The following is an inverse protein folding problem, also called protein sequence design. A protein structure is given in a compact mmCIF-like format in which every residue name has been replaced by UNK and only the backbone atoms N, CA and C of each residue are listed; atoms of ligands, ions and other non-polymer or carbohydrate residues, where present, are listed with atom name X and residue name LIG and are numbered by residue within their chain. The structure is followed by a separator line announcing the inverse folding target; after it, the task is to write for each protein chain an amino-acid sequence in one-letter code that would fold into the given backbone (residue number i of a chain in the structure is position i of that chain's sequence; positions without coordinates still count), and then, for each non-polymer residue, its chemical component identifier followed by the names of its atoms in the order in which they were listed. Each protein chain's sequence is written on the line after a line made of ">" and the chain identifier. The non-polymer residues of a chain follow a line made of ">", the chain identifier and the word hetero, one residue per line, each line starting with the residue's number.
data_IF_701261514672
#
_entry.id   IF_701261514672
#
_cell.length_a   1.000
_cell.length_b   1.000
_cell.length_c   1.000
_cell.angle_alpha   90.00
_cell.angle_beta   90.00
_cell.angle_gamma   90.00
#
_symmetry.space_group_name_H-M   'P 1'
#
loop_
_entity.id
_entity.type
_entity.pdbx_description
1 polymer ?
#
# COMPACT_ATOMS: atom_id res chain seq x y z
N UNK A 1 -4.44 15.26 -0.32
CA UNK A 1 -3.06 15.58 -0.97
C UNK A 1 -2.58 14.06 -2.05
N UNK A 2 -2.20 13.76 -3.32
CA UNK A 2 -1.94 12.35 -3.64
C UNK A 2 -0.45 12.00 -2.85
N UNK A 3 0.25 11.12 -3.79
CA UNK A 3 1.65 10.71 -2.83
C UNK A 3 2.18 11.40 -3.61
N UNK A 4 2.83 12.15 -2.32
CA UNK A 4 4.04 13.51 -3.15
C UNK A 4 5.47 12.30 -2.23
N UNK A 5 5.81 11.88 -3.64
CA UNK A 5 7.32 11.12 -3.72
C UNK A 5 8.45 11.62 -3.89
N UNK A 6 8.07 13.04 -3.98
CA UNK A 6 9.69 13.96 -4.14
C UNK A 6 9.06 15.10 -4.07
N UNK A 7 10.02 16.38 -3.40
CA UNK A 7 9.85 17.80 -4.40
C UNK A 7 10.51 17.54 -5.37
N UNK A 8 10.97 17.01 -5.91
CA UNK A 8 11.61 17.59 -7.59
C UNK A 8 10.59 17.06 -8.55
N UNK A 9 10.56 18.34 -9.32
CA UNK A 9 9.82 18.14 -10.97
C UNK A 9 9.65 17.07 -11.61
N UNK A 10 8.82 16.43 -12.08
CA UNK A 10 8.34 15.39 -12.48
C UNK A 10 9.69 15.44 -13.84
N UNK A 11 9.53 16.04 -14.44
CA UNK A 11 10.97 16.27 -15.87
C UNK A 11 12.59 15.65 -15.48
N UNK A 12 12.69 16.12 -13.92
CA UNK A 12 13.89 15.94 -13.98
C UNK A 12 13.80 14.25 -12.95
N UNK A 13 13.46 14.27 -12.42
CA UNK A 13 12.91 12.77 -11.57
C UNK A 13 13.31 11.72 -13.16
N UNK A 14 12.50 11.94 -13.98
CA UNK A 14 12.50 11.39 -15.42
C UNK A 14 14.21 11.37 -15.57
N UNK A 15 14.79 12.38 -16.16
CA UNK A 15 16.33 12.63 -16.41
C UNK A 15 17.27 11.87 -15.45
N UNK A 16 16.96 11.97 -14.61
CA UNK A 16 17.65 11.32 -13.51
C UNK A 16 17.51 9.70 -13.47
N UNK A 17 16.08 9.04 -13.85
CA UNK A 17 15.95 7.60 -13.69
C UNK A 17 16.35 7.15 -15.11
N UNK A 18 16.06 8.17 -16.48
CA UNK A 18 16.88 7.82 -17.54
C UNK A 18 18.29 7.37 -17.09
N UNK A 19 18.95 7.70 -16.22
CA UNK A 19 20.58 7.57 -16.11
C UNK A 19 20.23 6.28 -15.41
N UNK A 20 19.93 5.68 -14.73
CA UNK A 20 19.80 4.43 -13.78
C UNK A 20 19.32 2.97 -14.73
N UNK A 21 20.38 2.49 -15.39
CA UNK A 21 20.67 1.34 -15.86
C UNK A 21 20.13 -0.03 -15.38
N UNK A 22 20.68 0.45 -13.89
CA UNK A 22 20.68 -0.72 -12.87
C UNK A 22 19.27 -0.81 -12.96
N UNK A 23 18.55 0.10 -12.14
CA UNK A 23 17.04 0.20 -11.68
C UNK A 23 15.88 -0.20 -13.18
N UNK A 24 16.39 0.27 -14.39
CA UNK A 24 15.42 -0.04 -15.53
C UNK A 24 15.78 -1.58 -15.90
N UNK A 25 17.15 -2.44 -15.93
CA UNK A 25 17.17 -3.69 -15.72
C UNK A 25 16.25 -4.78 -14.79
N UNK A 26 16.74 -3.94 -13.45
CA UNK A 26 16.01 -4.55 -12.09
C UNK A 26 14.40 -4.91 -12.87
N UNK A 27 13.52 -3.72 -13.13
CA UNK A 27 12.34 -3.97 -13.11
C UNK A 27 11.35 -4.50 -14.29
N UNK A 28 12.95 -4.17 -15.06
CA UNK A 28 12.25 -5.22 -16.90
C UNK A 28 12.28 -6.67 -16.40
N UNK A 29 13.52 -6.97 -15.92
CA UNK A 29 13.75 -8.45 -15.42
C UNK A 29 12.44 -8.91 -14.21
N UNK A 30 11.97 -8.00 -13.68
CA UNK A 30 11.08 -8.58 -12.29
C UNK A 30 9.87 -8.81 -13.32
N UNK A 31 9.58 -7.71 -14.37
CA UNK A 31 8.29 -7.65 -15.13
C UNK A 31 8.50 -9.42 -15.75
N UNK A 32 9.44 -9.30 -16.75
CA UNK A 32 8.88 -10.57 -17.59
C UNK A 32 9.09 -11.65 -16.72
N UNK A 33 9.39 -12.08 -15.43
CA UNK A 33 9.58 -13.17 -14.70
C UNK A 33 8.08 -12.94 -14.20
N UNK A 34 7.40 -12.00 -14.23
CA UNK A 34 5.81 -12.20 -13.23
C UNK A 34 4.90 -12.11 -14.60
N UNK A 35 5.38 -11.98 -15.51
CA UNK A 35 4.68 -11.72 -17.05
C UNK A 35 4.87 -13.51 -17.15
N UNK A 36 5.57 -14.15 -17.31
CA UNK A 36 5.64 -15.97 -17.47
C UNK A 36 4.76 -16.39 -16.20
N UNK A 37 5.49 -16.19 -15.22
CA UNK A 37 3.72 -16.53 -14.14
C UNK A 37 2.59 -16.73 -14.66
N UNK A 38 1.86 -15.54 -14.78
CA UNK A 38 0.78 -15.09 -14.78
C UNK A 38 0.44 -15.85 -16.01
N UNK A 39 1.07 -16.34 -17.42
CA UNK A 39 1.16 -17.01 -18.34
C UNK A 39 0.50 -18.55 -18.21
N UNK A 40 1.49 -18.63 -17.54
CA UNK A 40 1.69 -20.50 -16.89
C UNK A 40 0.74 -20.41 -15.87
N UNK A 41 0.12 -19.49 -15.31
CA UNK A 41 -1.44 -19.44 -14.06
C UNK A 41 -2.67 -20.39 -14.79
N UNK A 42 -2.59 -18.37 -16.03
CA UNK A 42 -3.70 -19.11 -17.00
C UNK A 42 -3.86 -20.06 -17.81
N UNK A 43 -2.78 -20.68 -18.52
CA UNK A 43 -2.60 -21.64 -19.24
C UNK A 43 -2.83 -22.50 -18.14
N UNK A 44 -2.62 -22.98 -16.94
CA UNK A 44 -3.04 -24.41 -15.96
C UNK A 44 -4.50 -23.94 -15.41
N UNK A 45 -5.15 -22.73 -15.70
CA UNK A 45 -6.33 -22.58 -15.01
C UNK A 45 -6.83 -23.08 -16.41
N UNK A 46 -7.00 -22.55 -17.16
CA UNK A 46 -7.51 -22.89 -18.41
C UNK A 46 -8.67 -22.02 -18.66
N UNK A 47 -9.51 -22.09 -19.73
CA UNK A 47 -11.10 -21.51 -20.01
C UNK A 47 -10.71 -19.63 -18.53
N UNK A 48 -9.66 -19.28 -19.02
CA UNK A 48 -9.68 -17.74 -18.41
C UNK A 48 -10.68 -16.61 -19.39
N UNK A 49 -10.87 -16.47 -20.33
CA UNK A 49 -11.75 -15.77 -20.65
C UNK A 49 -13.39 -15.97 -19.86
N UNK A 50 -13.91 -17.22 -19.40
CA UNK A 50 -14.95 -17.43 -18.66
C UNK A 50 -14.75 -16.98 -17.17
N UNK A 51 -13.89 -17.17 -16.72
CA UNK A 51 -13.10 -17.04 -15.11
C UNK A 51 -13.01 -15.36 -15.44
N UNK A 52 -12.71 -14.53 -16.52
CA UNK A 52 -13.17 -13.06 -16.44
C UNK A 52 -14.38 -12.23 -15.84
N UNK A 53 -15.22 -13.04 -17.02
CA UNK A 53 -16.41 -13.28 -17.30
C UNK A 53 -17.33 -12.84 -15.96
N UNK A 54 -17.13 -14.38 -15.14
CA UNK A 54 -17.21 -14.38 -13.71
C UNK A 54 -17.06 -13.72 -12.93
N UNK A 55 -15.50 -12.93 -12.69
CA UNK A 55 -15.05 -11.97 -12.04
C UNK A 55 -15.78 -10.41 -12.40
N UNK A 56 -15.99 -10.48 -13.65
CA UNK A 56 -16.91 -9.01 -13.78
C UNK A 56 -18.41 -9.18 -13.48
N UNK A 57 -18.97 -10.12 -13.35
CA UNK A 57 -20.23 -10.13 -13.05
C UNK A 57 -20.33 -10.30 -11.37
N UNK A 58 -19.65 -10.70 -10.56
CA UNK A 58 -19.07 -10.78 -8.82
C UNK A 58 -18.95 -9.53 -8.82
N UNK A 59 -17.90 -8.67 -9.46
CA UNK A 59 -18.19 -6.94 -9.11
C UNK A 59 -19.44 -6.18 -9.32
N UNK A 60 -19.94 -6.69 -10.56
CA UNK A 60 -20.89 -5.75 -11.08
C UNK A 60 -22.52 -6.50 -9.54
N UNK A 61 -22.26 -7.37 -8.95
CA UNK A 61 -23.25 -7.71 -8.08
C UNK A 61 -22.79 -6.91 -6.73
N UNK A 62 -21.52 -7.10 -6.11
CA UNK A 62 -21.01 -6.63 -4.89
C UNK A 62 -21.51 -5.00 -5.27
N UNK A 63 -21.05 -4.12 -6.25
CA UNK A 63 -21.60 -3.00 -6.57
C UNK A 63 -23.00 -2.42 -6.41
N UNK A 64 -24.12 -3.19 -7.27
CA UNK A 64 -24.90 -3.51 -6.79
C UNK A 64 -25.87 -3.69 -5.60
N UNK A 65 -25.20 -4.51 -4.99
CA UNK A 65 -25.95 -4.82 -3.34
C UNK A 65 -24.72 -4.08 -2.26
N UNK A 66 -23.87 -2.85 -2.81
CA UNK A 66 -22.77 -2.84 -2.14
C UNK A 66 -23.37 -1.90 -0.76
N UNK A 67 -24.86 -1.44 -0.30
CA UNK A 67 -25.04 -0.93 0.98
C UNK A 67 -26.01 -2.27 1.83
N UNK A 68 -26.25 -3.27 1.15
CA UNK A 68 -26.99 -4.51 1.84
C UNK A 68 -25.70 -4.75 2.85
N UNK A 69 -24.24 -5.06 1.40
CA UNK A 69 -22.78 -5.81 2.43
C UNK A 69 -22.30 -4.94 3.27
N UNK A 70 -22.53 -3.89 3.08
CA UNK A 70 -21.70 -2.77 4.22
C UNK A 70 -22.52 -2.69 5.99
N UNK A 71 -23.98 -3.02 5.36
CA UNK A 71 -25.16 -3.13 6.70
C UNK A 71 -24.66 -4.20 7.25
N UNK A 72 -24.76 -5.43 6.36
CA UNK A 72 -24.69 -6.72 7.11
C UNK A 72 -23.24 -6.79 7.51
N UNK A 73 -21.68 -6.23 7.04
CA UNK A 73 -20.85 -6.11 7.73
C UNK A 73 -20.57 -5.65 8.78
N UNK A 74 -21.25 -4.76 8.93
CA UNK A 74 -21.32 -3.72 9.89
C UNK A 74 -21.90 -3.91 11.31
N UNK A 75 -22.56 -5.14 11.05
CA UNK A 75 -23.33 -5.74 11.74
C UNK A 75 -23.09 -6.79 12.39
N UNK A 76 -22.36 -7.93 11.57
CA UNK A 76 -21.23 -8.72 12.20
C UNK A 76 -20.19 -8.23 12.79
N UNK A 77 -19.39 -7.16 12.55
CA UNK A 77 -18.72 -6.24 13.69
C UNK A 77 -19.07 -6.28 14.74
N UNK A 78 -20.18 -5.33 14.83
CA UNK A 78 -20.57 -5.08 16.22
C UNK A 78 -21.12 -6.41 17.08
N UNK A 79 -21.79 -7.45 16.21
CA UNK A 79 -22.10 -8.36 17.10
C UNK A 79 -20.36 -9.12 18.02
N UNK A 80 -19.31 -9.10 17.08
CA UNK A 80 -17.82 -9.41 18.01
C UNK A 80 -17.67 -8.45 19.05
N UNK A 81 -18.36 -7.72 19.51
CA UNK A 81 -17.66 -5.88 19.52
C UNK A 81 -16.74 -5.45 19.17
N UNK A 82 -16.74 -5.63 18.03
CA UNK A 82 -15.74 -4.23 17.17
C UNK A 82 -16.25 -3.10 16.62
N UNK A 83 -15.75 -2.23 16.41
CA UNK A 83 -16.45 -0.63 15.70
C UNK A 83 -15.95 -0.55 14.19
N UNK A 84 -17.47 -0.06 13.85
CA UNK A 84 -17.14 0.56 12.03
C UNK A 84 -17.11 1.67 12.12
N UNK A 85 -16.12 2.28 11.55
CA UNK A 85 -16.32 4.03 11.25
C UNK A 85 -16.74 4.58 9.94
N UNK A 86 -17.74 4.91 9.38
CA UNK A 86 -17.66 5.48 7.90
C UNK A 86 -17.20 6.80 7.71
N UNK A 87 -15.87 6.85 7.20
CA UNK A 87 -15.40 8.30 6.96
C UNK A 87 -16.25 9.08 5.65
N UNK A 88 -16.47 9.92 5.66
CA UNK A 88 -16.92 10.80 4.33
C UNK A 88 -15.71 11.44 3.70
N UNK A 89 -14.88 11.58 4.57
CA UNK A 89 -13.19 12.43 4.25
C UNK A 89 -12.52 11.75 4.35
N UNK A 90 -10.69 12.32 4.12
CA UNK A 90 -9.65 11.54 4.43
C UNK A 90 -9.43 12.16 5.90
N UNK A 91 -9.90 13.43 6.13
CA UNK A 91 -9.83 14.47 7.28
C UNK A 91 -10.52 13.08 8.25
N UNK A 92 -11.40 13.71 8.28
CA UNK A 92 -12.69 12.35 8.99
C UNK A 92 -11.78 10.92 9.38
N UNK A 93 -11.35 10.30 8.78
CA UNK A 93 -11.00 8.99 8.88
C UNK A 93 -9.57 9.16 9.69
N UNK A 94 -8.58 10.59 9.73
CA UNK A 94 -7.55 10.42 10.08
C UNK A 94 -7.97 11.05 11.80
N UNK A 95 -8.71 12.13 11.58
CA UNK A 95 -9.27 12.50 13.21
C UNK A 95 -9.82 11.10 14.13
N UNK A 96 -10.05 10.39 13.69
CA UNK A 96 -11.15 8.70 14.28
C UNK A 96 -10.12 8.33 14.48
N UNK A 97 -8.93 7.97 13.69
CA UNK A 97 -7.53 7.38 14.55
C UNK A 97 -6.96 7.73 15.31
N UNK A 98 -6.62 9.35 14.66
CA UNK A 98 -6.04 9.87 15.94
C UNK A 98 -6.60 9.86 17.32
N UNK A 99 -8.28 10.09 17.32
CA UNK A 99 -8.80 10.09 18.57
C UNK A 99 -8.81 8.49 19.03
N UNK A 100 -8.80 7.50 18.61
CA UNK A 100 -8.04 5.98 19.18
C UNK A 100 -6.78 5.72 19.72
N UNK A 101 -5.99 6.57 19.01
CA UNK A 101 -4.49 6.29 19.37
C UNK A 101 -4.59 7.48 20.68
N UNK A 102 -4.91 8.37 21.18
CA UNK A 102 -4.85 9.59 22.18
C UNK A 102 -5.52 8.65 23.35
N UNK A 103 -7.12 8.10 23.17
CA UNK A 103 -7.25 7.16 23.87
C UNK A 103 -6.68 5.37 24.40
N UNK A 104 -6.43 5.07 23.76
CA UNK A 104 -4.94 4.24 23.93
C UNK A 104 -3.82 4.32 24.69
N UNK A 105 -3.63 5.55 24.35
CA UNK A 105 -2.18 6.30 24.70
C UNK A 105 -1.34 5.39 24.11
N UNK A 106 -1.51 4.97 22.73
CA UNK A 106 -0.98 4.31 22.02
C UNK A 106 0.66 5.04 21.82
N UNK A 107 1.92 4.18 21.68
CA UNK A 107 2.94 5.15 21.19
C UNK A 107 3.37 3.99 20.31
N UNK A 108 3.39 3.52 20.13
CA UNK A 108 3.35 2.20 18.71
C UNK A 108 2.82 2.07 17.91
N UNK A 109 2.68 2.03 17.03
CA UNK A 109 1.71 1.85 15.83
C UNK A 109 2.27 0.52 14.74
N UNK A 110 2.08 -0.47 14.77
CA UNK A 110 2.28 -0.80 13.33
C UNK A 110 0.86 -1.15 12.66
N UNK A 111 1.58 -1.01 11.40
CA UNK A 111 0.89 -0.94 10.05
C UNK A 111 1.00 -2.26 9.00
N UNK A 112 0.40 -2.92 8.21
CA UNK A 112 0.84 -3.51 6.79
C UNK A 112 0.22 -2.38 5.77
N UNK A 113 0.96 -2.73 4.39
CA UNK A 113 0.45 -2.02 3.34
C UNK A 113 -0.89 -1.82 3.11
N UNK A 114 -0.92 -0.47 2.92
CA UNK A 114 -2.47 0.02 2.46
C UNK A 114 -2.28 1.05 1.42
N UNK A 115 -2.95 1.30 0.15
CA UNK A 115 -2.93 2.34 -0.63
C UNK A 115 -3.60 3.45 -0.31
N UNK A 116 -4.65 2.82 0.76
CA UNK A 116 -5.91 3.62 1.29
C UNK A 116 -5.21 4.65 2.42
N UNK A 117 -4.73 4.19 2.88
CA UNK A 117 -4.32 4.88 4.48
C UNK A 117 -3.01 5.88 3.68
N UNK A 118 -2.24 5.36 3.00
CA UNK A 118 -1.14 6.50 2.11
C UNK A 118 -2.16 7.81 1.40
N UNK A 119 -3.34 7.10 0.40
CA UNK A 119 -4.26 8.02 0.10
C UNK A 119 -4.13 9.15 0.61
N UNK A 120 -4.75 9.04 2.35
CA UNK A 120 -5.30 9.62 3.22
C UNK A 120 -4.57 10.37 3.98
N UNK A 121 -3.26 10.28 3.80
CA UNK A 121 -2.10 10.96 4.46
C UNK A 121 -1.84 10.31 6.37
N UNK A 122 -2.09 9.45 6.46
CA UNK A 122 -2.27 8.65 7.75
C UNK A 122 -0.72 8.81 8.52
N UNK A 123 0.03 8.51 7.45
CA UNK A 123 1.65 8.42 8.33
C UNK A 123 1.88 9.70 8.82
N UNK A 124 2.19 10.77 7.93
CA UNK A 124 1.94 12.37 8.38
C UNK A 124 1.25 12.44 9.61
N UNK A 125 0.19 12.21 9.46
CA UNK A 125 -0.95 12.30 10.59
C UNK A 125 -0.20 11.99 12.23
N UNK A 126 -0.09 10.30 11.85
CA UNK A 126 0.56 9.75 12.80
C UNK A 126 2.02 10.10 14.09
N UNK A 127 2.81 10.55 12.76
CA UNK A 127 4.01 11.43 13.52
C UNK A 127 4.26 12.63 13.17
N UNK A 128 3.46 12.73 13.71
CA UNK A 128 3.16 14.59 13.88
C UNK A 128 2.61 14.09 15.36
N UNK A 129 2.13 13.48 15.82
CA UNK A 129 1.96 13.27 17.19
C UNK A 129 3.28 12.96 18.30
N UNK A 130 2.67 13.69 19.39
CA UNK A 130 4.07 13.47 19.97
C UNK A 130 4.30 11.77 20.58
N UNK A 131 5.49 11.76 20.87
CA UNK A 131 5.76 10.37 21.46
C UNK A 131 5.22 8.57 20.60
N UNK A 132 4.97 9.28 19.20
CA UNK A 132 4.15 7.83 18.87
C UNK A 132 5.18 7.63 17.73
N UNK A 133 5.45 6.63 17.24
CA UNK A 133 6.51 5.70 16.64
C UNK A 133 5.36 4.79 15.31
N UNK A 134 5.60 4.77 13.89
CA UNK A 134 4.95 4.28 13.14
C UNK A 134 6.06 3.23 12.89
N UNK A 135 5.45 1.92 12.63
CA UNK A 135 6.48 1.06 11.88
C UNK A 135 5.69 0.23 10.72
N UNK A 136 5.96 0.19 9.79
CA UNK A 136 5.27 -0.70 8.68
C UNK A 136 5.77 -1.90 8.71
N UNK A 137 4.75 -3.18 8.50
CA UNK A 137 5.22 -4.29 8.66
C UNK A 137 5.26 -5.67 7.09
N UNK A 138 4.92 -4.73 5.93
CA UNK A 138 4.91 -5.10 5.09
C UNK A 138 6.54 -4.51 4.68
N UNK A 139 7.37 -5.86 3.47
CA UNK A 139 8.84 -6.20 3.69
C UNK A 139 9.26 -4.95 3.00
N UNK A 140 8.54 -4.62 2.00
CA UNK A 140 9.12 -3.88 0.75
C UNK A 140 9.01 -2.01 1.47
N UNK A 141 7.50 -1.97 2.03
CA UNK A 141 7.38 -0.87 2.83
C UNK A 141 8.73 -0.41 4.05
N UNK A 142 8.52 -1.46 4.85
CA UNK A 142 9.71 -1.48 5.34
C UNK A 142 11.41 -1.29 5.30
N UNK A 143 11.32 -1.72 4.08
CA UNK A 143 13.29 -1.28 3.55
C UNK A 143 12.79 0.22 2.91
N UNK A 144 11.53 1.07 2.61
CA UNK A 144 11.76 2.19 2.11
C UNK A 144 11.83 3.18 3.37
N UNK A 145 11.08 2.55 4.46
CA UNK A 145 11.16 3.19 5.45
C UNK A 145 12.45 3.41 6.56
N UNK A 146 12.96 2.25 6.02
CA UNK A 146 14.40 2.29 6.72
C UNK A 146 15.33 2.82 6.48
N UNK A 147 15.03 3.40 4.76
CA UNK A 147 16.11 4.13 4.20
C UNK A 147 15.69 5.58 3.70
N UNK A 148 15.00 6.17 5.40
CA UNK A 148 14.25 7.34 5.33
C UNK A 148 13.32 7.62 4.46
N UNK A 149 11.90 6.94 4.29
CA UNK A 149 10.84 7.44 3.33
C UNK A 149 11.60 7.12 1.77
N UNK A 150 12.60 6.39 1.63
CA UNK A 150 13.10 6.50 -0.10
C UNK A 150 11.22 6.30 -0.99
N UNK A 151 11.58 6.70 -2.26
CA UNK A 151 10.77 6.84 -3.24
C UNK A 151 10.38 5.93 -3.71
N UNK A 152 9.15 4.96 -4.04
CA UNK A 152 8.71 3.90 -3.58
C UNK A 152 8.66 4.16 -6.03
N UNK A 153 9.29 2.75 -6.27
CA UNK A 153 9.43 2.65 -7.51
C UNK A 153 8.02 2.19 -8.15
N UNK A 154 7.28 1.34 -7.35
CA UNK A 154 6.21 0.51 -7.80
C UNK A 154 4.88 0.29 -7.03
N UNK A 155 3.85 0.39 -7.38
CA UNK A 155 2.66 0.13 -6.68
C UNK A 155 2.82 -0.88 -5.48
N UNK A 156 2.97 -2.11 -6.04
CA UNK A 156 2.73 -3.09 -5.39
C UNK A 156 3.83 -3.71 -4.95
N UNK A 157 5.28 -3.57 -5.09
CA UNK A 157 6.68 -3.98 -4.74
C UNK A 157 7.33 -2.27 -4.78
N UNK A 158 7.09 -1.56 -4.21
CA UNK A 158 7.28 -0.32 -3.77
C UNK A 158 9.48 -0.55 -4.10
N UNK A 159 9.80 -1.24 -3.34
CA UNK A 159 11.48 -1.34 -3.23
C UNK A 159 12.19 -2.21 -3.98
N UNK A 160 11.09 -2.53 -5.01
CA UNK A 160 11.52 -3.38 -6.59
C UNK A 160 12.93 -3.29 -6.57
N UNK A 161 13.45 -1.56 -7.27
CA UNK A 161 14.54 -0.74 -7.42
C UNK A 161 16.00 -1.23 -6.83
N UNK A 162 15.77 -1.62 -5.28
CA UNK A 162 16.74 -2.01 -4.62
C UNK A 162 17.63 -3.34 -4.62
N UNK A 163 18.63 -3.44 -4.61
CA UNK A 163 19.39 -4.88 -4.90
C UNK A 163 19.74 -5.01 -3.30
N UNK A 164 19.93 -6.48 -3.57
CA UNK A 164 20.47 -7.01 -2.16
C UNK A 164 21.21 -6.15 -1.18
N UNK A 165 23.01 -5.80 -2.10
CA UNK A 165 23.56 -5.14 -1.45
C UNK A 165 23.29 -3.48 -1.23
N UNK A 166 22.10 -2.97 -1.35
CA UNK A 166 21.75 -1.46 -1.25
C UNK A 166 20.99 -2.02 -0.12
N UNK A 167 19.92 -3.21 -0.01
CA UNK A 167 19.27 -3.08 1.15
C UNK A 167 20.34 -3.85 2.73
N UNK A 168 21.08 -4.64 2.13
CA UNK A 168 22.07 -4.99 3.36
C UNK A 168 22.49 -3.49 3.93
N UNK A 169 22.55 -2.55 2.84
CA UNK A 169 23.50 -1.03 3.14
C UNK A 169 22.55 -0.45 4.17
N UNK A 170 21.20 -0.17 4.17
CA UNK A 170 20.12 0.46 4.69
C UNK A 170 20.17 -0.05 6.08
N UNK A 171 19.96 -1.47 6.23
CA UNK A 171 19.76 -2.02 7.48
C UNK A 171 21.13 -1.91 7.98
N UNK A 172 22.37 -1.66 7.64
CA UNK A 172 23.65 -1.78 8.35
C UNK A 172 23.70 -0.16 9.02
N UNK A 173 23.12 0.88 8.47
CA UNK A 173 23.03 2.40 8.89
C UNK A 173 22.04 2.43 10.27
N UNK A 174 21.20 1.79 10.26
CA UNK A 174 19.88 1.83 11.53
C UNK A 174 20.60 0.51 12.59
#
# INVERSE_FOLDING_TARGET
>A
MGLSTSNKPLSERIEESKKDVFMQKAVAKAQDAQWEKREGAREALGNWPQWRELGEQIRQHTIQYLPDYLEEFSDNVAKRGGKVFFAQTAEEANEYVKQVVLEKKAKKIVKSKSMVTTEVDIDPMLLGLDDVSVMETDLAEFILQMDDWDEPSHIVFPSIHKNREQIRQVFAKK
#
